data_IF_458839102347
#
_entry.id   IF_458839102347
#
_cell.length_a   1.000
_cell.length_b   1.000
_cell.length_c   1.000
_cell.angle_alpha   90.00
_cell.angle_beta   90.00
_cell.angle_gamma   90.00
#
_symmetry.space_group_name_H-M   'P 1'
#
loop_
_entity.id
_entity.type
_entity.pdbx_description
1 polymer ?
#
# COMPACT_ATOMS: atom_id res chain seq x y z
N UNK A 1 4.37 -16.46 -22.99
CA UNK A 1 4.18 -15.34 -21.90
C UNK A 1 2.96 -14.49 -21.92
N UNK A 2 1.66 -14.15 -21.95
CA UNK A 2 0.64 -13.86 -21.88
C UNK A 2 0.47 -12.48 -20.69
N UNK A 3 1.06 -11.52 -20.93
CA UNK A 3 0.79 -10.32 -20.45
C UNK A 3 -0.21 -9.04 -20.50
N UNK A 4 -1.23 -8.99 -20.01
CA UNK A 4 -2.12 -8.43 -20.22
C UNK A 4 -1.92 -6.95 -20.35
N UNK A 5 -2.53 -6.53 -21.66
CA UNK A 5 -2.00 -4.87 -21.87
C UNK A 5 -2.34 -3.78 -20.58
N UNK A 6 -1.82 -3.14 -20.37
CA UNK A 6 -2.03 -2.22 -19.56
C UNK A 6 -3.02 -0.64 -20.05
N UNK A 7 -2.74 -0.38 -21.12
CA UNK A 7 -3.38 0.65 -22.02
C UNK A 7 -4.33 0.10 -23.30
N UNK A 8 -4.64 -1.00 -22.82
CA UNK A 8 -5.90 -1.36 -23.63
C UNK A 8 -7.15 -2.17 -22.79
N UNK A 9 -8.00 -1.12 -22.93
CA UNK A 9 -9.33 -1.86 -22.26
C UNK A 9 -9.51 -2.79 -22.52
N UNK A 10 -10.41 -3.51 -21.35
CA UNK A 10 -11.19 -5.02 -21.07
C UNK A 10 -12.22 -5.37 -22.55
N UNK A 11 -12.83 -4.35 -23.37
CA UNK A 11 -13.21 -4.61 -24.45
C UNK A 11 -12.64 -4.38 -25.83
N UNK A 12 -11.15 -4.18 -25.59
CA UNK A 12 -9.96 -3.96 -26.75
C UNK A 12 -9.99 -2.82 -27.23
N UNK A 13 -10.83 -1.59 -26.47
CA UNK A 13 -10.16 -0.27 -27.09
C UNK A 13 -8.93 0.07 -26.35
N UNK A 14 -8.11 0.61 -27.26
CA UNK A 14 -6.87 1.17 -27.20
C UNK A 14 -6.77 2.33 -26.06
N UNK A 15 -5.88 2.66 -25.04
CA UNK A 15 -5.78 3.85 -23.85
C UNK A 15 -4.68 4.44 -24.57
N UNK A 16 -5.29 5.64 -25.44
CA UNK A 16 -3.87 6.80 -25.95
C UNK A 16 -3.65 7.84 -25.34
N UNK A 17 -4.82 8.62 -24.66
CA UNK A 17 -4.65 9.93 -23.97
C UNK A 17 -4.90 9.70 -22.56
N UNK A 18 -4.67 10.58 -21.79
CA UNK A 18 -4.52 10.71 -20.32
C UNK A 18 -6.24 10.99 -19.97
N UNK A 19 -6.38 11.74 -20.69
CA UNK A 19 -7.95 11.87 -20.62
C UNK A 19 -8.65 10.38 -20.63
N UNK A 20 -8.42 9.19 -21.37
CA UNK A 20 -8.74 8.30 -21.09
C UNK A 20 -8.20 6.97 -19.81
N UNK A 21 -7.24 7.60 -19.82
CA UNK A 21 -6.78 7.20 -18.18
C UNK A 21 -7.58 6.76 -17.29
N UNK A 22 -7.98 7.88 -16.82
CA UNK A 22 -9.05 7.44 -15.28
C UNK A 22 -9.98 6.61 -15.47
N UNK A 23 -10.34 6.66 -16.56
CA UNK A 23 -11.71 5.26 -17.28
C UNK A 23 -10.75 3.51 -16.84
N UNK A 24 -9.67 3.45 -17.14
CA UNK A 24 -8.71 2.44 -17.69
C UNK A 24 -8.20 1.98 -16.08
N UNK A 25 -7.97 3.11 -15.62
CA UNK A 25 -7.06 2.93 -14.14
C UNK A 25 -8.66 2.82 -13.09
N UNK A 26 -9.74 2.73 -12.54
CA UNK A 26 -10.72 2.57 -12.46
C UNK A 26 -11.36 0.78 -12.71
N UNK A 27 -11.23 0.67 -14.01
CA UNK A 27 -11.34 -0.95 -14.69
C UNK A 27 -10.38 -1.60 -14.24
N UNK A 28 -8.83 -1.23 -14.31
CA UNK A 28 -7.83 -2.05 -13.96
C UNK A 28 -7.84 -2.15 -11.80
N UNK A 29 -8.36 -1.01 -11.27
CA UNK A 29 -8.71 -1.42 -9.59
C UNK A 29 -10.03 -2.68 -9.43
N UNK A 30 -11.06 -2.45 -10.70
CA UNK A 30 -11.80 -3.47 -10.44
C UNK A 30 -11.58 -4.70 -10.83
N UNK A 31 -10.74 -5.11 -11.73
CA UNK A 31 -10.17 -6.48 -12.03
C UNK A 31 -9.16 -6.47 -10.89
N UNK A 32 -8.57 -6.01 -10.13
CA UNK A 32 -7.66 -6.31 -9.02
C UNK A 32 -8.35 -6.81 -7.44
N UNK A 33 -9.52 -5.68 -7.51
CA UNK A 33 -10.53 -6.28 -6.58
C UNK A 33 -11.10 -6.89 -6.64
N UNK A 34 -11.49 -8.25 -8.32
CA UNK A 34 -12.62 -8.98 -7.96
C UNK A 34 -11.75 -10.19 -8.02
N UNK A 35 -10.37 -10.02 -9.08
CA UNK A 35 -9.81 -11.63 -9.05
C UNK A 35 -8.75 -11.52 -7.94
N UNK A 36 -8.20 -10.40 -7.05
CA UNK A 36 -6.92 -10.75 -6.50
C UNK A 36 -7.32 -10.50 -4.62
N UNK A 37 -7.51 -9.16 -4.73
CA UNK A 37 -7.81 -8.77 -3.37
C UNK A 37 -8.85 -8.60 -2.81
N UNK A 38 -9.91 -8.87 -3.34
CA UNK A 38 -11.53 -8.73 -2.87
C UNK A 38 -11.86 -7.28 -3.02
N UNK A 39 -13.50 -7.21 -2.86
CA UNK A 39 -14.02 -5.84 -3.17
C UNK A 39 -13.33 -4.59 -2.02
N UNK A 40 -13.09 -3.55 -2.68
CA UNK A 40 -12.88 -2.86 -1.52
C UNK A 40 -13.42 -2.19 -0.82
N UNK A 41 -13.23 -1.55 0.40
CA UNK A 41 -14.15 -1.18 1.26
C UNK A 41 -14.94 0.43 0.67
N UNK A 42 -16.27 0.58 0.96
CA UNK A 42 -16.73 1.57 1.14
C UNK A 42 -15.84 2.71 1.59
N UNK A 43 -16.25 4.25 0.97
CA UNK A 43 -15.50 5.22 1.75
C UNK A 43 -16.47 5.76 2.64
N UNK A 44 -15.33 6.14 4.09
CA UNK A 44 -16.03 6.10 5.38
C UNK A 44 -15.17 7.29 5.86
N UNK A 45 -15.92 8.77 6.87
CA UNK A 45 -14.89 9.73 7.01
C UNK A 45 -14.56 8.95 8.70
N UNK A 46 -13.16 9.00 8.46
CA UNK A 46 -12.65 9.46 9.89
C UNK A 46 -12.24 9.93 11.06
N UNK A 47 -12.85 10.39 12.44
CA UNK A 47 -12.50 11.22 13.28
C UNK A 47 -11.03 10.61 14.10
N UNK A 48 -10.49 11.74 15.06
CA UNK A 48 -9.97 11.48 16.49
C UNK A 48 -9.95 11.86 17.69
N UNK A 49 -9.26 10.93 18.57
CA UNK A 49 -9.57 11.74 20.12
C UNK A 49 -7.88 11.53 20.27
N UNK A 50 -6.87 12.41 21.10
CA UNK A 50 -6.32 12.35 21.83
C UNK A 50 -6.30 11.41 22.90
N UNK A 51 -5.18 10.24 22.74
CA UNK A 51 -5.24 8.63 23.71
C UNK A 51 -3.80 9.92 24.67
N UNK A 52 -2.52 10.25 23.98
CA UNK A 52 -1.74 10.89 24.95
C UNK A 52 -1.61 12.25 24.12
N UNK A 53 -1.45 12.77 25.02
CA UNK A 53 -0.93 14.47 24.98
C UNK A 53 0.43 14.42 24.17
N UNK A 54 0.75 15.51 23.48
CA UNK A 54 1.80 16.00 22.90
C UNK A 54 2.41 15.55 23.91
N UNK A 55 4.04 15.20 23.57
CA UNK A 55 5.33 15.52 24.82
C UNK A 55 6.51 15.61 23.83
N UNK A 56 7.51 15.91 24.23
CA UNK A 56 8.70 16.17 23.50
C UNK A 56 9.33 14.96 22.87
N UNK A 57 9.57 14.43 22.05
CA UNK A 57 10.72 13.81 21.33
C UNK A 57 12.37 14.08 21.05
N UNK A 58 13.03 13.06 20.47
CA UNK A 58 13.96 13.61 19.46
C UNK A 58 14.86 14.64 20.62
N UNK A 59 14.65 14.42 21.89
CA UNK A 59 15.69 15.58 22.81
C UNK A 59 14.94 16.76 22.41
N UNK A 60 13.42 17.11 21.98
CA UNK A 60 13.37 18.03 21.95
C UNK A 60 12.90 18.56 20.57
N UNK A 61 13.47 18.59 19.44
CA UNK A 61 13.45 18.72 18.30
C UNK A 61 12.10 18.12 17.57
N UNK A 62 11.51 17.28 17.92
CA UNK A 62 10.02 17.06 17.82
C UNK A 62 9.18 16.86 19.17
N UNK A 63 7.73 16.98 18.55
CA UNK A 63 6.39 16.62 19.25
C UNK A 63 6.05 15.25 19.07
N UNK A 64 5.59 13.87 19.99
CA UNK A 64 4.99 12.89 20.19
C UNK A 64 3.99 12.71 20.17
N UNK A 65 2.54 12.36 19.59
CA UNK A 65 1.22 11.78 20.26
C UNK A 65 0.83 10.89 20.08
N UNK A 66 -0.07 10.24 20.67
CA UNK A 66 -0.80 8.81 20.43
C UNK A 66 -2.51 9.08 20.06
N UNK A 67 -2.73 9.33 18.90
CA UNK A 67 -4.15 9.35 18.58
C UNK A 67 -4.63 8.00 18.72
N UNK A 68 -6.29 8.15 19.14
CA UNK A 68 -7.31 6.99 18.06
C UNK A 68 -8.02 7.49 17.30
N UNK A 69 -7.73 6.77 16.12
CA UNK A 69 -8.43 6.89 14.53
C UNK A 69 -9.79 6.14 14.73
N UNK A 70 -10.54 6.87 14.99
CA UNK A 70 -12.12 6.13 14.91
C UNK A 70 -12.91 6.36 13.73
N UNK A 71 -13.79 5.13 12.78
CA UNK A 71 -14.61 5.43 12.14
C UNK A 71 -16.08 4.24 11.91
N UNK A 72 -17.00 4.86 11.21
CA UNK A 72 -18.34 3.41 11.61
C UNK A 72 -17.91 2.41 10.04
N UNK A 73 -18.33 1.33 10.61
CA UNK A 73 -18.22 -0.01 9.68
C UNK A 73 -19.76 -0.49 10.01
N UNK A 74 -20.07 -1.79 9.44
CA UNK A 74 -21.23 -2.43 9.43
C UNK A 74 -21.75 -2.77 11.05
N UNK A 75 -20.36 -3.20 11.39
CA UNK A 75 -21.10 -3.69 12.83
C UNK A 75 -20.59 -2.71 14.00
N UNK A 76 -20.83 -1.50 13.57
CA UNK A 76 -20.73 -0.21 14.81
C UNK A 76 -19.13 0.24 14.52
N UNK A 77 -18.56 0.72 15.75
CA UNK A 77 -17.00 1.96 15.50
C UNK A 77 -16.27 0.62 15.69
N UNK A 78 -15.43 1.24 14.73
CA UNK A 78 -14.10 0.41 14.75
C UNK A 78 -12.59 1.78 15.73
N UNK A 79 -11.88 1.87 16.02
CA UNK A 79 -10.53 2.17 16.40
C UNK A 79 -9.52 1.46 16.56
N UNK A 80 -8.28 2.24 16.38
CA UNK A 80 -7.16 1.13 16.54
C UNK A 80 -6.22 3.36 17.07
N UNK A 81 -5.13 3.02 17.34
CA UNK A 81 -4.36 3.74 17.58
C UNK A 81 -3.15 4.25 16.56
N UNK A 82 -2.83 5.69 16.47
CA UNK A 82 -1.86 6.61 15.43
C UNK A 82 -0.94 7.07 16.16
N UNK A 83 0.55 6.52 16.01
CA UNK A 83 1.76 7.41 16.68
C UNK A 83 1.45 8.55 15.60
N UNK A 84 1.66 9.64 15.91
CA UNK A 84 2.05 10.94 15.28
C UNK A 84 3.36 11.91 16.07
N UNK A 85 4.18 11.85 15.28
CA UNK A 85 5.78 12.69 15.13
C UNK A 85 5.60 13.70 14.29
N UNK A 86 5.91 15.06 14.55
CA UNK A 86 6.31 15.95 13.48
C UNK A 86 7.13 16.89 14.37
N UNK A 87 8.13 17.56 13.77
CA UNK A 87 8.49 18.49 13.94
C UNK A 87 8.39 20.11 14.86
N UNK A 88 9.00 20.29 16.30
CA UNK A 88 8.85 20.95 17.09
C UNK A 88 9.19 22.97 16.67
N UNK A 89 8.44 22.86 15.29
CA UNK A 89 8.80 24.44 14.88
C UNK A 89 7.79 25.10 14.49
N UNK A 90 6.50 24.46 14.48
CA UNK A 90 4.95 25.11 14.37
C UNK A 90 5.08 25.30 13.23
N UNK A 91 5.44 24.86 11.80
CA UNK A 91 5.15 24.66 10.39
C UNK A 91 4.70 23.41 10.08
N UNK A 92 4.15 23.31 9.01
CA UNK A 92 3.19 22.44 8.13
C UNK A 92 4.71 21.67 7.58
N UNK A 93 4.91 19.90 7.46
CA UNK A 93 5.87 19.37 7.31
C UNK A 93 5.00 18.05 6.16
N UNK A 94 5.64 17.67 5.24
CA UNK A 94 5.49 16.85 4.43
C UNK A 94 5.36 15.60 4.98
N UNK A 95 4.64 14.78 5.10
CA UNK A 95 4.04 13.35 5.98
C UNK A 95 4.62 12.36 5.31
N UNK A 96 5.21 11.24 5.95
CA UNK A 96 5.07 10.15 5.81
C UNK A 96 4.16 8.98 6.65
N UNK A 97 3.54 8.39 5.90
CA UNK A 97 2.39 7.50 6.67
C UNK A 97 2.94 6.28 6.55
N UNK A 98 3.67 5.72 7.70
CA UNK A 98 4.33 4.13 7.67
C UNK A 98 3.47 3.28 8.47
N UNK A 99 3.00 2.11 7.58
CA UNK A 99 2.58 1.31 7.67
C UNK A 99 3.46 0.03 8.45
N UNK A 100 3.58 -0.61 9.74
CA UNK A 100 4.73 -0.76 10.80
C UNK A 100 4.37 -1.93 11.03
N UNK A 101 5.44 -3.16 11.09
CA UNK A 101 4.99 -4.14 11.93
C UNK A 101 4.58 -4.29 13.26
N UNK A 102 5.48 -3.23 14.29
CA UNK A 102 5.11 -3.19 15.56
C UNK A 102 4.92 -1.64 15.84
N UNK A 103 4.22 -2.22 17.40
CA UNK A 103 3.10 -0.58 17.65
C UNK A 103 4.31 0.37 18.41
N UNK A 104 5.36 0.29 18.73
CA UNK A 104 5.97 1.20 19.66
C UNK A 104 7.04 2.02 18.69
N UNK A 105 7.62 2.92 19.16
CA UNK A 105 8.81 3.65 18.12
C UNK A 105 9.82 4.25 19.71
N UNK A 106 11.10 3.87 19.24
CA UNK A 106 11.39 3.68 18.22
C UNK A 106 11.51 2.34 17.92
N UNK A 107 11.82 2.47 16.68
CA UNK A 107 11.64 0.49 15.70
C UNK A 107 12.76 0.48 14.99
N UNK A 108 13.26 -0.90 14.75
CA UNK A 108 14.27 -0.91 13.64
C UNK A 108 13.56 -1.04 12.33
N UNK A 109 12.51 -1.12 12.38
CA UNK A 109 11.71 -0.44 10.51
C UNK A 109 11.27 0.45 10.67
N UNK A 110 11.63 1.31 11.58
CA UNK A 110 10.91 3.18 11.94
C UNK A 110 12.27 4.26 12.18
N UNK A 111 12.95 4.39 10.96
CA UNK A 111 13.83 5.52 11.25
C UNK A 111 13.40 6.91 11.34
N UNK A 112 12.61 7.19 12.62
CA UNK A 112 11.85 8.60 12.67
C UNK A 112 12.80 9.34 13.27
N UNK A 113 14.37 9.30 13.46
CA UNK A 113 15.01 10.13 13.80
C UNK A 113 15.33 11.01 12.09
N UNK A 114 15.93 9.65 11.48
CA UNK A 114 16.21 10.45 9.96
C UNK A 114 14.75 11.03 8.94
N UNK A 115 13.24 10.49 9.46
CA UNK A 115 12.53 11.33 8.97
C UNK A 115 12.20 12.94 9.41
N UNK A 116 12.34 13.06 11.14
CA UNK A 116 11.96 14.09 11.48
C UNK A 116 12.99 15.45 10.97
N UNK A 117 14.15 14.88 10.79
CA UNK A 117 15.55 15.40 10.99
C UNK A 117 15.46 15.97 9.76
N UNK A 118 14.97 15.12 8.65
CA UNK A 118 14.48 15.87 7.46
C UNK A 118 13.73 16.32 7.30
N UNK A 119 12.78 16.82 8.11
CA UNK A 119 11.87 17.95 7.99
C UNK A 119 10.52 17.17 7.72
N UNK A 120 10.53 16.11 7.67
CA UNK A 120 8.88 15.69 7.90
C UNK A 120 8.40 15.34 9.08
N UNK A 121 7.28 14.90 9.05
CA UNK A 121 5.72 14.43 9.91
C UNK A 121 5.99 13.09 9.55
N UNK A 122 6.01 12.13 10.71
CA UNK A 122 5.75 10.86 10.50
C UNK A 122 4.41 10.63 11.77
N UNK A 123 3.82 9.72 10.80
CA UNK A 123 2.93 8.62 11.30
C UNK A 123 3.02 7.07 11.45
N UNK A 124 2.59 6.69 12.58
CA UNK A 124 3.00 5.31 12.17
C UNK A 124 1.87 4.49 12.59
N UNK A 125 1.66 3.66 11.69
CA UNK A 125 0.20 2.64 12.08
C UNK A 125 0.48 1.30 11.96
N UNK A 126 0.30 0.65 13.43
CA UNK A 126 1.02 -0.60 13.01
C UNK A 126 -0.42 -1.73 12.80
N UNK A 127 0.05 -2.75 11.93
CA UNK A 127 -1.03 -3.59 10.75
C UNK A 127 -1.73 -4.54 11.68
N UNK A 128 -1.19 -4.75 12.91
CA UNK A 128 -2.36 -5.82 13.41
C UNK A 128 -3.22 -5.16 14.89
N UNK A 129 -3.12 -3.55 14.80
CA UNK A 129 -3.88 -3.08 15.24
C UNK A 129 -5.08 -2.93 15.18
N UNK A 130 -5.18 -3.36 13.68
CA UNK A 130 -6.06 -3.14 12.40
C UNK A 130 -6.64 -4.42 12.61
N UNK A 131 -5.92 -5.46 12.03
CA UNK A 131 -6.47 -6.99 11.80
C UNK A 131 -5.10 -7.93 11.93
N UNK A 132 -5.12 -9.04 12.80
CA UNK A 132 -4.46 -10.12 13.25
C UNK A 132 -3.84 -10.50 11.63
N UNK A 133 -2.50 -10.78 11.20
CA UNK A 133 -2.13 -11.45 9.73
C UNK A 133 -1.83 -12.78 10.60
N UNK A 134 -3.17 -13.72 10.29
CA UNK A 134 -3.90 -14.87 10.07
C UNK A 134 -5.16 -15.35 9.75
N UNK A 135 -5.52 -16.87 10.27
CA UNK A 135 -6.66 -16.82 9.34
C UNK A 135 -8.31 -16.72 9.93
N UNK A 136 -7.86 -15.85 11.10
CA UNK A 136 -9.25 -15.54 11.94
C UNK A 136 -9.78 -14.20 11.53
N UNK A 137 -11.07 -14.34 11.11
CA UNK A 137 -11.84 -13.36 10.38
C UNK A 137 -13.00 -12.83 11.36
N UNK A 138 -12.56 -13.24 12.66
CA UNK A 138 -13.52 -12.80 13.80
C UNK A 138 -13.24 -11.51 14.49
N UNK A 139 -12.24 -10.94 14.67
CA UNK A 139 -11.42 -9.84 15.19
C UNK A 139 -11.07 -8.66 14.63
N UNK A 140 -10.65 -7.96 15.04
CA UNK A 140 -10.06 -6.64 14.35
C UNK A 140 -11.19 -6.07 13.12
N UNK A 141 -10.74 -4.93 12.29
CA UNK A 141 -11.17 -4.66 11.44
C UNK A 141 -11.83 -5.95 10.50
N UNK A 142 -11.47 -6.32 10.24
CA UNK A 142 -12.43 -7.73 9.09
C UNK A 142 -13.13 -7.98 10.00
N UNK A 143 -13.14 -8.13 11.32
CA UNK A 143 -14.43 -8.75 11.79
C UNK A 143 -15.80 -7.54 11.86
N UNK A 144 -15.22 -6.60 11.61
CA UNK A 144 -16.52 -5.57 11.26
C UNK A 144 -17.07 -5.69 10.19
N UNK A 145 -16.68 -6.39 9.75
CA UNK A 145 -17.29 -6.42 7.78
C UNK A 145 -17.54 -8.06 7.29
N UNK A 146 -19.26 -8.54 7.39
CA UNK A 146 -19.60 -9.82 7.22
C UNK A 146 -19.00 -10.40 6.13
N UNK A 147 -18.34 -11.94 5.96
CA UNK A 147 -18.02 -12.62 5.43
C UNK A 147 -18.95 -13.30 4.66
N UNK A 148 -19.71 -13.12 3.63
CA UNK A 148 -20.63 -13.67 3.01
C UNK A 148 -20.05 -14.81 1.49
N UNK A 149 -19.28 -13.95 0.65
CA UNK A 149 -18.88 -14.12 -0.57
C UNK A 149 -17.45 -14.54 -0.76
N UNK A 150 -16.74 -15.50 -0.23
CA UNK A 150 -15.15 -15.43 0.40
C UNK A 150 -14.14 -15.83 -1.16
N UNK A 151 -14.71 -15.55 -2.06
CA UNK A 151 -14.17 -15.40 -3.21
C UNK A 151 -14.27 -14.35 -3.66
N UNK A 152 -15.05 -13.01 -3.09
CA UNK A 152 -14.91 -11.83 -3.66
C UNK A 152 -14.54 -10.83 -2.26
N UNK A 153 -15.20 -11.30 -1.24
CA UNK A 153 -15.13 -10.61 -0.12
C UNK A 153 -13.46 -9.80 0.18
N UNK A 154 -13.19 -8.87 1.11
CA UNK A 154 -11.84 -8.46 1.02
C UNK A 154 -10.85 -9.18 1.66
N UNK A 155 -9.21 -9.57 1.30
CA UNK A 155 -8.47 -10.05 1.94
C UNK A 155 -7.63 -9.27 2.93
N UNK A 156 -7.07 -9.64 3.78
CA UNK A 156 -6.79 -8.88 5.38
C UNK A 156 -5.93 -7.27 4.40
N UNK A 157 -5.20 -7.62 3.13
CA UNK A 157 -4.14 -6.30 2.73
C UNK A 157 -5.09 -5.20 2.28
N UNK A 158 -6.05 -5.04 2.04
CA UNK A 158 -7.49 -4.38 1.80
C UNK A 158 -7.79 -3.92 2.99
N UNK A 159 -7.93 -4.35 4.28
CA UNK A 159 -8.32 -3.60 5.36
C UNK A 159 -7.15 -2.49 5.87
N UNK A 160 -6.23 -3.32 5.85
CA UNK A 160 -4.74 -2.37 6.14
C UNK A 160 -4.24 -1.49 5.22
N UNK A 161 -4.80 -1.37 4.05
CA UNK A 161 -4.71 -0.62 3.08
C UNK A 161 -6.09 0.71 3.30
N UNK A 162 -7.14 0.19 4.25
CA UNK A 162 -8.34 1.12 4.10
C UNK A 162 -7.93 1.57 5.47
N UNK A 163 -7.21 1.39 6.50
CA UNK A 163 -6.80 2.05 7.79
C UNK A 163 -5.57 2.85 7.55
N UNK A 164 -4.66 2.97 6.52
CA UNK A 164 -4.05 3.90 5.89
C UNK A 164 -4.62 4.62 5.59
N UNK A 165 -5.82 4.60 4.37
CA UNK A 165 -6.97 5.46 4.20
C UNK A 165 -7.61 6.61 4.93
N UNK A 166 -7.87 5.96 6.07
CA UNK A 166 -8.45 6.38 6.71
C UNK A 166 -7.56 7.78 7.76
N UNK A 167 -7.17 7.11 8.46
CA UNK A 167 -5.58 8.10 8.84
C UNK A 167 -5.92 9.35 8.15
N UNK A 168 -5.74 9.29 7.10
CA UNK A 168 -5.65 10.50 5.79
C UNK A 168 -6.19 11.62 6.11
N UNK A 169 -7.44 10.75 6.93
CA UNK A 169 -9.27 11.64 7.16
C UNK A 169 -8.94 12.34 8.28
N UNK A 170 -7.84 11.84 9.35
CA UNK A 170 -7.72 12.87 10.58
C UNK A 170 -6.58 13.97 9.83
N UNK A 171 -5.44 13.38 9.61
CA UNK A 171 -3.92 13.74 9.32
C UNK A 171 -4.20 15.15 8.34
N UNK A 172 -4.68 14.97 7.43
CA UNK A 172 -4.65 16.38 6.57
C UNK A 172 -5.93 17.77 7.61
N UNK A 173 -6.07 17.45 7.96
CA UNK A 173 -6.25 18.45 8.83
C UNK A 173 -5.46 18.90 9.82
N UNK A 174 -4.40 18.24 10.05
CA UNK A 174 -3.83 18.92 11.63
C UNK A 174 -2.59 19.90 10.32
N UNK A 175 -2.44 20.80 11.45
CA UNK A 175 -1.81 22.33 10.93
C UNK A 175 -0.08 21.75 10.94
N UNK A 176 0.15 20.87 11.27
CA UNK A 176 1.79 20.27 11.38
C UNK A 176 1.99 19.19 10.16
N UNK A 177 0.95 19.07 9.32
CA UNK A 177 0.57 18.57 7.85
C UNK A 177 0.43 19.35 6.72
N UNK A 178 1.19 18.98 6.02
CA UNK A 178 1.39 19.63 4.63
C UNK A 178 0.42 18.52 3.53
N UNK A 179 -0.79 18.66 3.75
CA UNK A 179 -1.62 17.71 3.10
C UNK A 179 -1.62 17.37 1.90
N UNK A 180 -0.58 18.35 0.87
CA UNK A 180 -0.43 18.24 -0.84
C UNK A 180 0.68 17.30 -0.70
N UNK A 181 1.68 16.53 0.38
CA UNK A 181 2.86 16.17 0.23
C UNK A 181 2.51 14.69 1.24
N UNK A 182 2.06 14.00 0.95
CA UNK A 182 1.67 12.84 1.34
C UNK A 182 2.30 11.56 1.14
N UNK A 183 2.98 10.98 1.75
CA UNK A 183 3.83 9.70 1.32
C UNK A 183 3.02 8.29 2.14
N UNK A 184 2.81 6.97 1.70
CA UNK A 184 2.84 6.05 2.22
C UNK A 184 3.63 5.01 1.65
N UNK A 185 4.37 4.44 2.56
CA UNK A 185 5.25 3.50 3.16
C UNK A 185 4.91 2.33 3.70
N UNK A 186 5.65 1.15 3.11
CA UNK A 186 5.33 -0.16 3.56
C UNK A 186 6.37 -1.20 3.19
N UNK A 187 6.81 -2.26 3.96
CA UNK A 187 8.05 -3.41 3.62
C UNK A 187 7.09 -4.37 3.25
N UNK A 188 7.56 -5.13 2.57
CA UNK A 188 6.84 -6.80 2.63
C UNK A 188 5.37 -6.82 2.36
N UNK A 189 5.02 -7.12 2.48
CA UNK A 189 3.25 -7.52 3.19
C UNK A 189 2.86 -5.75 3.03
N UNK A 190 3.23 -5.50 4.38
CA UNK A 190 2.82 -3.67 4.10
C UNK A 190 3.55 -2.52 3.49
N UNK A 191 4.31 -3.27 2.11
CA UNK A 191 4.59 -3.10 1.02
C UNK A 191 3.60 -3.57 0.09
N UNK A 192 2.68 -4.32 -0.20
CA UNK A 192 1.68 -4.37 -0.75
C UNK A 192 0.56 -3.52 -0.13
N UNK A 193 0.26 -3.03 1.33
CA UNK A 193 -0.79 -2.57 1.43
C UNK A 193 -0.82 -1.02 1.15
N UNK A 194 0.67 -0.57 1.24
CA UNK A 194 0.99 1.25 0.80
C UNK A 194 0.14 0.94 -0.66
N UNK A 195 1.09 -0.01 -1.64
CA UNK A 195 0.39 0.07 -3.05
C UNK A 195 -1.18 0.27 -3.37
N UNK A 196 -1.58 -0.45 -2.36
CA UNK A 196 -3.25 -0.49 -2.47
C UNK A 196 -3.84 0.91 -2.24
N UNK A 197 -3.51 1.01 -0.48
CA UNK A 197 -3.66 2.81 -0.38
C UNK A 197 -3.17 3.94 -1.69
N UNK A 198 -2.38 3.45 -1.84
CA UNK A 198 -1.69 4.66 -2.89
C UNK A 198 -2.50 4.73 -4.08
N UNK A 199 -2.57 3.32 -4.88
CA UNK A 199 -3.66 3.32 -6.21
C UNK A 199 -4.93 3.51 -5.85
N UNK A 200 -5.80 3.50 -4.30
CA UNK A 200 -6.85 3.92 -4.32
C UNK A 200 -7.12 5.47 -3.74
N UNK A 201 -6.47 6.06 -2.70
CA UNK A 201 -6.35 7.37 -2.57
C UNK A 201 -5.92 8.49 -3.05
N UNK A 202 -6.40 8.82 -3.72
CA UNK A 202 -5.42 10.13 -4.76
C UNK A 202 -5.20 11.18 -3.51
N UNK A 203 -5.18 11.42 -2.45
CA UNK A 203 -4.76 11.85 -1.06
C UNK A 203 -3.00 11.92 -1.21
N UNK A 204 -2.47 10.71 -1.41
CA UNK A 204 -1.28 9.89 -1.50
C UNK A 204 -0.79 10.41 -2.66
N UNK A 205 0.45 11.13 -2.40
CA UNK A 205 1.38 12.23 -3.55
C UNK A 205 2.26 11.05 -4.11
N UNK A 206 2.76 10.38 -2.86
CA UNK A 206 4.09 9.10 -3.03
C UNK A 206 3.60 8.16 -2.48
N UNK A 207 3.85 6.69 -3.65
CA UNK A 207 3.80 5.78 -2.48
C UNK A 207 4.92 5.21 -2.61
N UNK A 208 5.57 4.37 -1.67
CA UNK A 208 6.73 3.61 -1.40
C UNK A 208 6.45 2.59 -0.74
N UNK A 209 6.96 1.47 -2.02
CA UNK A 209 6.89 -0.08 -1.33
C UNK A 209 8.38 -0.61 -1.32
N UNK A 210 8.81 -1.10 -0.10
CA UNK A 210 10.15 -1.94 -0.49
C UNK A 210 9.63 -3.25 -0.30
N UNK A 211 10.33 -4.45 -0.74
CA UNK A 211 10.51 -5.40 -1.34
C UNK A 211 8.72 -6.34 -1.40
N UNK A 212 8.17 -5.55 -1.89
CA UNK A 212 6.54 -5.98 -1.70
C UNK A 212 6.71 -7.39 -2.49
N UNK A 213 6.98 -7.63 -3.62
CA UNK A 213 7.05 -8.91 -4.07
C UNK A 213 5.41 -9.55 -4.44
N UNK A 214 5.55 -10.86 -4.77
CA UNK A 214 4.52 -11.45 -5.19
C UNK A 214 3.25 -11.26 -4.75
N UNK A 215 1.95 -10.63 -5.16
CA UNK A 215 0.60 -9.85 -5.02
C UNK A 215 1.18 -8.40 -4.23
N UNK A 216 2.31 -7.66 -5.08
CA UNK A 216 2.37 -5.88 -4.68
C UNK A 216 3.08 -6.00 -5.94
N UNK A 217 4.35 -5.74 -5.77
CA UNK A 217 5.36 -5.06 -6.95
C UNK A 217 5.97 -5.70 -7.61
N UNK A 218 6.12 -7.17 -7.68
CA UNK A 218 6.58 -8.22 -8.80
C UNK A 218 5.92 -8.78 -9.62
N UNK A 219 6.44 -8.98 -10.96
CA UNK A 219 5.42 -9.59 -12.04
C UNK A 219 5.23 -11.44 -10.86
N UNK A 220 4.17 -11.66 -11.36
CA UNK A 220 3.65 -13.12 -11.06
C UNK A 220 4.32 -14.23 -12.23
N UNK A 221 4.11 -13.65 -13.20
CA UNK A 221 4.76 -14.84 -14.45
C UNK A 221 6.03 -14.91 -14.54
N UNK A 222 7.09 -13.92 -14.26
CA UNK A 222 8.56 -13.90 -14.70
C UNK A 222 9.18 -14.59 -13.26
N UNK A 223 8.63 -15.53 -11.96
CA UNK A 223 9.26 -15.93 -10.83
C UNK A 223 10.76 -16.49 -11.02
N UNK A 224 11.64 -16.40 -10.27
CA UNK A 224 12.98 -17.12 -9.89
C UNK A 224 12.94 -18.12 -9.36
N UNK A 225 12.79 -19.35 -9.46
CA UNK A 225 13.40 -20.31 -8.59
C UNK A 225 13.53 -19.95 -7.41
N UNK A 226 12.78 -20.32 -6.38
CA UNK A 226 13.20 -19.71 -4.92
C UNK A 226 11.99 -18.54 -4.00
N UNK A 227 11.60 -17.67 -5.37
CA UNK A 227 11.03 -16.20 -5.18
C UNK A 227 9.58 -16.83 -4.51
N UNK A 228 8.93 -15.85 -4.06
CA UNK A 228 7.87 -15.91 -3.62
C UNK A 228 6.47 -15.80 -4.53
N UNK A 229 5.79 -16.97 -4.90
CA UNK A 229 5.14 -17.07 -6.05
C UNK A 229 3.69 -17.20 -5.76
N UNK A 230 2.54 -17.30 -6.72
CA UNK A 230 1.42 -17.52 -6.32
C UNK A 230 0.99 -18.78 -5.64
N UNK A 231 1.74 -19.82 -5.32
CA UNK A 231 1.35 -20.74 -4.76
C UNK A 231 2.28 -21.26 -3.88
N UNK A 232 2.94 -20.59 -3.31
CA UNK A 232 3.68 -19.76 -1.82
C UNK A 232 2.43 -19.16 -1.59
N UNK A 233 2.16 -18.07 -2.00
CA UNK A 233 1.01 -17.37 -1.22
C UNK A 233 -0.18 -17.78 -1.14
N UNK A 234 -0.85 -18.74 -1.95
CA UNK A 234 -1.94 -19.81 -1.45
C UNK A 234 -2.02 -20.54 -0.13
N UNK A 235 -0.69 -20.58 -0.31
CA UNK A 235 -0.51 -21.98 0.89
C UNK A 235 -0.42 -21.47 2.25
N UNK A 236 0.59 -20.32 2.24
CA UNK A 236 0.72 -19.23 3.50
C UNK A 236 0.14 -18.36 4.02
N UNK A 237 -0.72 -17.56 3.20
CA UNK A 237 -0.79 -16.46 2.82
C UNK A 237 -2.20 -15.81 2.55
N UNK A 238 -2.73 -16.98 2.08
CA UNK A 238 -4.41 -17.55 1.22
C UNK A 238 -5.44 -15.99 2.02
N UNK A 239 -5.31 -15.73 3.35
CA UNK A 239 -6.37 -14.39 3.90
C UNK A 239 -5.74 -13.60 3.46
N UNK A 240 -4.37 -13.09 2.93
CA UNK A 240 -4.30 -11.61 2.48
C UNK A 240 -4.95 -11.32 1.17
N UNK A 241 -5.52 -12.23 0.54
CA UNK A 241 -6.21 -12.48 -1.15
C UNK A 241 -7.76 -12.49 -0.60
N UNK A 242 -8.73 -12.07 -1.71
CA UNK A 242 -9.80 -12.93 -2.06
C UNK A 242 -9.58 -14.52 -2.79
N UNK A 243 -10.66 -15.31 -2.55
CA UNK A 243 -10.36 -16.51 -3.02
C UNK A 243 -10.89 -17.09 -4.32
N UNK A 244 -11.01 -15.92 -5.57
CA UNK A 244 -11.04 -15.66 -6.81
C UNK A 244 -9.51 -15.87 -7.50
N UNK A 245 -8.29 -15.31 -6.31
CA UNK A 245 -7.20 -15.52 -7.02
C UNK A 245 -6.41 -16.97 -6.97
N UNK A 246 -6.69 -17.83 -6.19
CA UNK A 246 -6.62 -19.12 -5.86
C UNK A 246 -7.16 -20.19 -7.44
N UNK A 247 -7.79 -19.55 -8.37
CA UNK A 247 -7.94 -19.92 -9.75
C UNK A 247 -6.97 -19.97 -10.50
N UNK A 248 -6.19 -19.31 -10.32
CA UNK A 248 -4.95 -18.85 -11.51
C UNK A 248 -3.89 -19.72 -10.60
N UNK A 249 -3.69 -20.84 -9.52
CA UNK A 249 -2.44 -21.04 -9.37
C UNK A 249 -2.35 -22.28 -10.09
N UNK A 250 -3.02 -23.09 -10.69
CA UNK A 250 -2.88 -24.21 -11.60
C UNK A 250 -3.14 -23.47 -13.02
N UNK A 251 -3.87 -22.55 -13.51
CA UNK A 251 -4.20 -21.89 -14.78
C UNK A 251 -3.70 -20.85 -14.59
N UNK A 252 -2.32 -20.16 -14.81
CA UNK A 252 -1.73 -19.08 -14.62
C UNK A 252 -1.78 -18.45 -15.88
N UNK A 253 -2.42 -18.82 -17.63
CA UNK A 253 -2.12 -17.90 -18.21
C UNK A 253 -4.06 -17.59 -18.54
N UNK A 254 -4.56 -17.58 -17.56
CA UNK A 254 -5.87 -17.19 -17.55
C UNK A 254 -6.30 -15.64 -16.82
N UNK A 255 -4.89 -15.58 -16.20
CA UNK A 255 -5.47 -14.20 -15.12
C UNK A 255 -5.56 -13.22 -15.82
N UNK A 256 -6.37 -12.51 -15.71
CA UNK A 256 -6.28 -11.31 -16.62
C UNK A 256 -5.26 -10.01 -15.63
N UNK A 257 -5.21 -10.03 -14.98
CA UNK A 257 -4.21 -9.41 -14.33
C UNK A 257 -2.74 -9.81 -14.09
N UNK A 258 -1.80 -8.79 -14.09
CA UNK A 258 -0.56 -8.85 -13.31
C UNK A 258 -0.37 -7.55 -12.64
N UNK A 259 0.79 -7.52 -11.85
CA UNK A 259 1.26 -6.68 -10.83
C UNK A 259 1.25 -5.07 -11.51
N UNK A 260 1.85 -4.89 -12.52
CA UNK A 260 2.00 -4.08 -13.11
C UNK A 260 0.28 -2.63 -13.32
N UNK A 261 -0.23 -3.67 -13.13
CA UNK A 261 -1.95 -3.12 -13.22
C UNK A 261 -1.49 -2.58 -11.74
N UNK A 262 -1.19 -2.37 -10.31
CA UNK A 262 -1.19 -2.10 -9.08
C UNK A 262 -0.53 -0.67 -9.11
N UNK A 263 0.73 -0.94 -9.62
CA UNK A 263 1.74 0.12 -10.00
C UNK A 263 0.96 0.63 -11.02
N UNK A 264 0.85 0.68 -12.28
CA UNK A 264 -0.13 1.88 -12.86
C UNK A 264 -1.17 2.58 -12.65
N UNK A 265 -1.94 1.86 -12.01
CA UNK A 265 -3.16 2.60 -11.04
C UNK A 265 -2.53 3.80 -9.78
N UNK A 266 -1.34 4.14 -10.16
CA UNK A 266 -1.01 5.42 -8.99
C UNK A 266 -0.32 6.05 -10.03
N UNK A 267 -0.18 5.59 -10.95
CA UNK A 267 -0.54 7.04 -12.15
C UNK A 267 -1.14 8.30 -12.30
N UNK A 268 -1.18 9.26 -12.70
CA UNK A 268 0.13 9.77 -12.25
C UNK A 268 1.24 10.36 -11.42
N UNK A 269 0.76 10.05 -9.85
CA UNK A 269 1.21 10.38 -9.00
C UNK A 269 3.01 9.13 -9.20
N UNK A 270 3.77 9.73 -8.11
CA UNK A 270 4.82 9.45 -7.56
C UNK A 270 4.81 8.22 -6.96
N UNK A 271 5.59 6.94 -7.63
CA UNK A 271 5.40 5.66 -7.20
C UNK A 271 7.06 5.56 -6.85
N UNK A 272 7.54 4.40 -5.59
CA UNK A 272 9.00 3.90 -5.95
C UNK A 272 9.12 2.99 -5.11
N UNK A 273 9.59 1.82 -5.62
CA UNK A 273 9.98 0.89 -5.22
C UNK A 273 11.13 0.42 -4.71
N UNK A 274 11.44 -0.25 -3.92
CA UNK A 274 13.07 -0.18 -3.66
C UNK A 274 12.46 -1.49 -3.22
N UNK A 275 14.22 -2.55 -3.70
CA UNK A 275 14.40 -3.83 -3.87
C UNK A 275 16.05 -4.17 -3.14
N UNK A 276 15.88 -4.96 -1.77
CA UNK A 276 17.53 -5.44 -1.48
C UNK A 276 17.45 -6.37 -2.63
N UNK A 277 18.89 -6.42 -3.38
CA UNK A 277 19.55 -7.23 -4.06
C UNK A 277 19.56 -8.81 -4.08
N UNK A 278 19.52 -9.16 -2.77
CA UNK A 278 19.65 -10.34 -1.79
C UNK A 278 18.66 -11.00 -1.52
N UNK A 279 17.64 -10.41 -1.25
CA UNK A 279 16.36 -10.67 -0.83
C UNK A 279 15.54 -11.86 -2.08
N UNK A 280 16.28 -12.85 -2.65
CA UNK A 280 15.36 -13.55 -3.46
C UNK A 280 14.34 -14.08 -3.48
N UNK A 281 13.46 -13.90 -1.91
CA UNK A 281 12.14 -14.21 -2.33
C UNK A 281 11.31 -13.27 -2.69
N UNK A 282 11.57 -11.72 -2.08
CA UNK A 282 10.85 -10.67 -2.78
C UNK A 282 11.09 -10.80 -4.19
N UNK A 283 11.84 -11.22 -5.08
CA UNK A 283 12.20 -11.32 -6.25
C UNK A 283 12.49 -9.82 -6.82
N UNK A 284 13.72 -9.05 -6.94
CA UNK A 284 14.34 -7.70 -7.61
C UNK A 284 13.94 -7.79 -9.11
N UNK A 285 14.20 -9.17 -9.50
CA UNK A 285 14.28 -9.32 -11.22
C UNK A 285 12.82 -8.71 -11.45
N UNK A 286 11.90 -9.29 -10.89
CA UNK A 286 10.39 -9.14 -11.34
C UNK A 286 9.69 -8.00 -10.84
N UNK A 287 10.31 -7.44 -9.84
CA UNK A 287 9.89 -6.15 -9.42
C UNK A 287 10.34 -4.91 -10.43
N UNK A 288 11.94 -5.13 -10.94
CA UNK A 288 11.98 -4.40 -11.90
C UNK A 288 11.35 -4.40 -13.38
N UNK A 289 11.36 -5.50 -13.84
CA UNK A 289 10.06 -5.99 -14.48
C UNK A 289 9.19 -5.09 -14.47
N UNK A 290 8.02 -5.67 -13.25
CA UNK A 290 7.04 -5.02 -13.07
C UNK A 290 6.88 -3.48 -13.10
N UNK A 291 8.16 -2.76 -13.03
CA UNK A 291 8.07 -0.91 -12.74
C UNK A 291 8.22 -1.17 -14.49
N UNK A 292 8.88 -1.38 -15.03
CA UNK A 292 9.30 -1.13 -16.84
C UNK A 292 7.41 -1.58 -17.46
N UNK A 293 6.64 -2.69 -16.82
CA UNK A 293 5.79 -2.90 -17.33
C UNK A 293 4.49 -1.74 -17.10
N UNK A 294 4.39 -1.19 -16.14
CA UNK A 294 3.89 -0.04 -15.73
C UNK A 294 3.94 1.26 -15.89
N UNK A 295 5.39 1.43 -16.29
CA UNK A 295 6.01 2.72 -17.19
C UNK A 295 4.95 3.39 -17.84
N UNK A 296 4.32 3.07 -19.11
CA UNK A 296 3.99 3.37 -19.97
C UNK A 296 2.03 4.16 -19.26
N UNK A 297 1.98 3.66 -17.91
CA UNK A 297 0.69 4.89 -17.42
C UNK A 297 1.49 6.10 -17.28
N UNK A 298 2.37 6.57 -17.04
CA UNK A 298 3.40 7.82 -16.57
C UNK A 298 3.22 8.24 -18.19
N UNK A 299 4.52 7.87 -18.87
CA UNK A 299 4.41 8.36 -20.36
C UNK A 299 3.06 8.62 -20.77
N UNK A 300 2.31 8.20 -20.88
CA UNK A 300 0.37 8.81 -21.25
C UNK A 300 0.18 10.26 -20.81
N UNK A 301 0.82 10.31 -19.59
CA UNK A 301 0.84 12.08 -18.90
C UNK A 301 1.96 12.56 -19.75
N UNK A 302 2.75 12.23 -20.31
CA UNK A 302 4.24 13.17 -20.92
C UNK A 302 5.25 13.20 -19.45
N UNK A 303 5.04 11.99 -17.94
CA UNK A 303 5.62 12.21 -17.80
C UNK A 303 7.10 10.66 -18.20
N UNK A 304 8.05 10.72 -17.02
CA UNK A 304 9.16 9.54 -17.26
C UNK A 304 8.63 8.84 -16.25
N UNK A 305 8.74 7.43 -17.18
CA UNK A 305 7.75 5.92 -16.61
C UNK A 305 9.12 5.72 -15.35
N UNK A 306 9.22 4.44 -14.80
CA UNK A 306 10.09 4.54 -13.62
C UNK A 306 11.69 4.31 -14.26
N UNK A 307 12.54 5.09 -13.17
CA UNK A 307 14.03 5.07 -13.75
C UNK A 307 14.84 4.20 -13.08
N UNK A 308 15.14 3.25 -12.88
CA UNK A 308 16.14 2.46 -12.23
C UNK A 308 17.31 3.31 -11.55
N UNK A 309 18.01 3.36 -10.17
CA UNK A 309 18.89 3.57 -10.02
C UNK A 309 19.50 2.73 -8.96
N UNK A 310 20.82 2.29 -8.89
CA UNK A 310 21.42 1.72 -8.74
C UNK A 310 22.12 1.95 -7.70
N UNK A 311 22.32 1.84 -6.22
CA UNK A 311 22.62 2.40 -5.36
C UNK A 311 24.09 1.55 -4.94
N UNK A 312 24.99 2.43 -4.90
CA UNK A 312 26.44 2.00 -4.85
C UNK A 312 26.78 1.17 -3.32
N UNK A 313 25.62 1.20 -2.34
CA UNK A 313 26.03 0.72 -1.06
C UNK A 313 25.58 -0.41 -0.54
N UNK A 314 25.80 -1.69 -0.97
CA UNK A 314 25.77 -2.89 0.19
C UNK A 314 26.90 -3.91 -0.85
N UNK A 315 28.04 -3.78 -1.03
CA UNK A 315 29.19 -4.67 -0.78
C UNK A 315 29.89 -4.37 0.14
N UNK A 316 29.37 -4.86 1.58
CA UNK A 316 30.40 -4.65 3.15
C UNK A 316 29.70 -5.96 3.28
#
# INVERSE_FOLDING_TARGET
MYMPDLLTMTDGTPVTSSAQWEARRRELLNILAREQYGTFLPPSTASARGMVSPMPACAGHAMQETLEVRFDTPAGEFAFPLRFLYPADGQAHPLFLLLNFRPLIPDIYCPAEEILDNGFALAVVCYTDITADDGDWGSGLCGHYPRKHPDTDPGKLVFWAYAASRTLDVLTFRPEVDARNIAVIGHSRLGKAALLCGAQDARVRFTCANDAGCGGDALEQTKHPGAEDYAAMARSFSYWFCGNRSRYIDHPEERPYDQHFLLGAIAPRFAAVSSASLDRWADPYSQQLCCAAASPAWELHGLRGFVGTESPAAVG
#
